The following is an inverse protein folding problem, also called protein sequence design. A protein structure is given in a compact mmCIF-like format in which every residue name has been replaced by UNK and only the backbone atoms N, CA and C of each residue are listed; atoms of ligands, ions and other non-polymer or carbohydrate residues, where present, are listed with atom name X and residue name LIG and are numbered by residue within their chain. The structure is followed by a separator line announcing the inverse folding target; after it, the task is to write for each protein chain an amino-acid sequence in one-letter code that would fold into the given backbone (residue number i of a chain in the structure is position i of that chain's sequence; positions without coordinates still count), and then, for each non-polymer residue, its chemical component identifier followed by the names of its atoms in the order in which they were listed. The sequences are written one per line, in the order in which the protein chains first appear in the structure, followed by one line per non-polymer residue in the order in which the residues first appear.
data_IF_158089854756
#
_entry.id   IF_158089854756
#
_cell.length_a   1.000
_cell.length_b   1.000
_cell.length_c   1.000
_cell.angle_alpha   90.00
_cell.angle_beta   90.00
_cell.angle_gamma   90.00
#
_symmetry.space_group_name_H-M   'P 1'
#
loop_
_entity.id
_entity.type
_entity.pdbx_description
1 polymer ?
#
# COMPACT_ATOMS: atom_id res chain seq x y z
N UNK A 1 -19.72 -7.43 -15.05
CA UNK A 1 -18.70 -6.56 -14.57
C UNK A 1 -18.13 -5.98 -15.68
N UNK A 2 -18.01 -6.61 -16.26
CA UNK A 2 -16.79 -6.20 -17.62
C UNK A 2 -17.70 -4.90 -18.02
N UNK A 3 -18.55 -5.16 -18.79
CA UNK A 3 -18.99 -4.14 -19.20
C UNK A 3 -19.33 -2.98 -18.47
N UNK A 4 -19.26 -2.88 -16.99
CA UNK A 4 -19.23 -1.68 -16.27
C UNK A 4 -18.13 -1.23 -15.96
N UNK A 5 -16.79 -2.26 -15.91
CA UNK A 5 -15.19 -1.43 -16.24
C UNK A 5 -15.23 -0.48 -17.17
N UNK A 6 -15.66 -1.45 -18.94
CA UNK A 6 -15.70 -0.27 -20.18
C UNK A 6 -16.63 0.35 -20.20
N UNK A 7 -17.84 0.79 -18.94
CA UNK A 7 -17.55 1.80 -19.33
C UNK A 7 -17.90 3.25 -19.20
N UNK A 8 -18.39 4.30 -19.89
CA UNK A 8 -17.56 5.74 -20.22
C UNK A 8 -17.24 6.45 -18.91
N UNK A 9 -18.27 6.22 -17.98
CA UNK A 9 -18.05 6.38 -16.76
C UNK A 9 -16.74 6.00 -15.55
N UNK A 10 -16.59 4.97 -15.73
CA UNK A 10 -15.38 4.18 -15.42
C UNK A 10 -14.08 4.94 -15.70
N UNK A 11 -14.44 4.71 -17.26
CA UNK A 11 -13.27 5.26 -18.45
C UNK A 11 -12.77 6.91 -17.86
N UNK A 12 -13.48 7.89 -17.52
CA UNK A 12 -13.42 8.63 -16.86
C UNK A 12 -12.72 9.10 -15.81
N UNK A 13 -13.11 8.37 -14.91
CA UNK A 13 -12.86 8.13 -13.42
C UNK A 13 -11.58 7.17 -12.86
N UNK A 14 -11.49 6.23 -13.93
CA UNK A 14 -10.38 5.17 -13.13
C UNK A 14 -9.22 6.02 -13.22
N UNK A 15 -8.65 7.05 -13.41
CA UNK A 15 -7.62 7.97 -13.05
C UNK A 15 -7.51 8.09 -11.46
N UNK A 16 -8.59 8.02 -10.95
CA UNK A 16 -8.66 8.64 -9.53
C UNK A 16 -8.48 7.59 -8.61
N UNK A 17 -9.13 5.86 -8.78
CA UNK A 17 -8.71 5.14 -8.17
C UNK A 17 -7.55 5.05 -8.32
N UNK A 18 -6.62 5.24 -9.74
CA UNK A 18 -5.07 4.69 -10.17
C UNK A 18 -4.60 5.82 -8.84
N UNK A 19 -4.76 7.15 -8.84
CA UNK A 19 -4.11 8.11 -8.10
C UNK A 19 -3.94 7.36 -6.31
N UNK A 20 -5.30 6.57 -5.96
CA UNK A 20 -5.09 6.00 -4.80
C UNK A 20 -4.01 4.74 -4.61
N UNK A 21 -4.66 3.88 -5.39
CA UNK A 21 -3.44 2.81 -5.59
C UNK A 21 -1.81 3.29 -6.03
N UNK A 22 -1.69 3.45 -6.75
CA UNK A 22 -0.43 3.78 -7.60
C UNK A 22 0.31 5.36 -7.71
N UNK A 23 -0.52 6.50 -7.36
CA UNK A 23 -0.31 7.73 -7.29
C UNK A 23 -0.42 8.19 -6.29
N UNK A 24 -0.55 9.69 -6.55
CA UNK A 24 0.14 10.63 -5.47
C UNK A 24 -0.91 10.64 -3.83
N UNK A 25 -1.92 9.99 -4.40
CA UNK A 25 -2.53 10.29 -2.76
C UNK A 25 -2.44 8.93 -2.53
N UNK A 26 -1.52 7.96 -2.53
CA UNK A 26 -1.35 6.55 -1.63
C UNK A 26 -0.49 6.99 -0.57
N UNK A 27 0.17 8.29 -0.39
CA UNK A 27 0.96 8.12 0.98
C UNK A 27 1.23 9.82 0.65
N UNK A 28 1.83 10.42 2.06
CA UNK A 28 1.93 11.62 2.47
C UNK A 28 0.46 12.38 2.94
N UNK A 29 -0.01 13.49 3.00
CA UNK A 29 -1.43 14.14 3.62
C UNK A 29 -1.96 14.28 2.38
N UNK A 30 -1.76 13.79 1.37
CA UNK A 30 -3.10 13.64 -0.17
C UNK A 30 -4.31 12.77 0.09
N UNK A 31 -3.08 11.54 1.03
CA UNK A 31 -3.36 10.29 1.42
C UNK A 31 -4.37 10.31 2.75
N UNK A 32 -3.83 10.77 3.53
CA UNK A 32 -4.94 11.51 4.54
C UNK A 32 -5.70 12.07 4.35
N UNK A 33 -5.96 13.44 3.46
CA UNK A 33 -7.15 14.02 3.17
C UNK A 33 -8.18 12.82 2.28
N UNK A 34 -7.08 11.99 1.69
CA UNK A 34 -8.48 11.24 1.32
C UNK A 34 -9.13 9.72 1.43
N UNK A 35 -8.71 9.98 3.27
CA UNK A 35 -8.90 8.83 3.63
C UNK A 35 -8.30 7.26 3.56
N UNK A 36 -6.79 7.60 2.75
CA UNK A 36 -6.12 6.72 2.19
C UNK A 36 -5.25 5.98 3.01
N UNK A 37 -4.67 6.00 4.60
CA UNK A 37 -3.63 5.82 5.09
C UNK A 37 -4.11 4.05 5.57
N UNK A 38 -2.77 3.59 5.28
CA UNK A 38 -2.94 2.26 5.93
C UNK A 38 -1.60 1.84 7.23
N UNK A 39 -1.93 0.82 7.32
CA UNK A 39 -0.76 0.51 9.03
C UNK A 39 0.79 1.13 7.92
N UNK A 40 1.83 1.67 8.50
CA UNK A 40 2.97 2.08 7.62
C UNK A 40 3.66 0.54 7.31
N UNK A 41 3.69 -0.31 8.05
CA UNK A 41 4.26 -1.96 7.76
C UNK A 41 3.85 -2.43 6.06
N UNK A 42 2.38 -1.81 5.91
CA UNK A 42 2.10 -2.21 4.73
C UNK A 42 2.91 -1.32 3.32
N UNK A 43 3.47 -0.05 3.39
CA UNK A 43 4.20 0.12 3.05
C UNK A 43 5.38 -0.07 2.86
N UNK A 44 6.08 -1.59 3.18
CA UNK A 44 7.53 -2.05 3.22
C UNK A 44 7.90 -1.94 4.64
N UNK A 45 9.19 -2.43 4.17
CA UNK A 45 9.67 -2.86 5.83
C UNK A 45 11.04 -1.38 5.68
N UNK A 46 11.11 -0.27 6.27
CA UNK A 46 12.00 0.82 6.27
C UNK A 46 13.19 0.33 6.12
N UNK A 47 13.64 1.49 5.56
CA UNK A 47 15.26 1.04 4.81
C UNK A 47 16.25 1.15 6.35
N UNK A 48 15.60 1.81 7.33
CA UNK A 48 16.91 1.38 8.66
C UNK A 48 16.68 0.15 9.56
N UNK A 49 15.82 -0.66 8.96
CA UNK A 49 15.01 -1.78 9.44
C UNK A 49 15.32 -3.20 8.30
N UNK A 50 16.98 -3.56 8.12
CA UNK A 50 17.23 -4.83 7.14
C UNK A 50 16.57 -5.73 8.33
N UNK A 51 15.86 -6.66 7.73
CA UNK A 51 15.56 -7.88 8.48
C UNK A 51 16.36 -8.44 8.38
N UNK A 52 17.53 -8.35 8.36
CA UNK A 52 18.89 -9.52 8.26
C UNK A 52 19.41 -8.92 9.62
N UNK A 53 19.49 -7.26 9.66
CA UNK A 53 20.34 -6.72 10.89
C UNK A 53 19.39 -7.08 12.62
N UNK A 54 18.46 -7.32 12.22
CA UNK A 54 17.51 -7.62 13.49
C UNK A 54 18.12 -8.62 14.33
N UNK A 55 18.42 -8.70 15.60
CA UNK A 55 19.76 -9.17 16.67
C UNK A 55 18.05 -10.70 17.02
N UNK A 56 17.22 -10.56 17.33
CA UNK A 56 16.06 -11.27 17.88
C UNK A 56 14.83 -12.03 16.52
N UNK A 57 15.24 -13.28 16.26
CA UNK A 57 14.43 -13.68 15.23
C UNK A 57 13.40 -14.02 15.31
N UNK A 58 12.47 -13.67 16.81
CA UNK A 58 10.95 -13.61 16.75
C UNK A 58 10.24 -12.65 16.30
N UNK A 59 11.09 -11.14 16.63
CA UNK A 59 11.06 -9.87 15.77
C UNK A 59 10.79 -10.20 14.43
N UNK A 60 11.74 -10.68 13.72
CA UNK A 60 12.02 -10.82 12.38
C UNK A 60 10.54 -11.69 11.95
N UNK A 61 10.79 -12.56 12.68
CA UNK A 61 9.53 -13.90 12.08
C UNK A 61 8.37 -13.08 12.37
N UNK A 62 8.47 -11.84 13.29
CA UNK A 62 7.02 -11.07 13.72
C UNK A 62 6.21 -9.86 12.66
N UNK A 63 7.72 -9.53 11.92
CA UNK A 63 7.26 -8.83 11.03
C UNK A 63 7.14 -9.33 9.71
N UNK A 64 8.05 -10.24 9.47
CA UNK A 64 8.08 -11.15 8.12
C UNK A 64 5.85 -11.50 7.75
N UNK A 65 5.89 -11.82 8.86
CA UNK A 65 4.37 -12.67 9.62
C UNK A 65 3.39 -11.13 8.99
N UNK A 66 3.29 -10.06 9.57
CA UNK A 66 2.74 -9.18 9.42
C UNK A 66 2.83 -8.45 8.14
N UNK A 67 3.54 -8.72 7.17
CA UNK A 67 3.68 -8.10 5.87
C UNK A 67 3.39 -9.09 4.90
N UNK A 68 3.30 -10.59 5.36
CA UNK A 68 3.06 -12.01 4.51
C UNK A 68 1.39 -11.96 4.45
N UNK A 69 1.07 -11.58 5.79
CA UNK A 69 -0.21 -11.96 6.12
C UNK A 69 -1.12 -10.80 6.04
N UNK A 70 -0.65 -9.63 6.16
CA UNK A 70 -2.07 -8.05 6.47
C UNK A 70 -1.78 -6.85 5.47
N UNK A 71 -0.98 -7.07 4.24
CA UNK A 71 -1.33 -6.54 3.16
C UNK A 71 -0.13 -5.79 3.02
N UNK A 72 0.11 -5.61 1.65
CA UNK A 72 1.13 -5.14 0.44
C UNK A 72 0.71 -4.20 -0.14
N UNK A 73 0.94 -2.78 0.18
CA UNK A 73 0.40 -1.54 -0.77
C UNK A 73 1.58 -1.78 -1.84
N UNK A 74 1.34 -1.63 -3.16
CA UNK A 74 1.88 -1.62 -4.48
C UNK A 74 2.96 -0.12 -3.95
N UNK A 75 4.03 -0.41 -5.10
CA UNK A 75 5.03 0.53 -5.21
C UNK A 75 4.10 1.63 -5.97
N UNK A 76 4.72 3.00 -5.46
CA UNK A 76 4.14 4.01 -6.37
C UNK A 76 5.17 4.16 -6.89
#
# INVERSE_FOLDING_TARGET
MRLALESEHVSQHLHEWIDLIFGYKQRGDEARCADNLFHYLTYGVPENHSLTEMEQYEEQLSLETQILEFGQVPKQ
#
